data_IF_918243046681
#
_entry.id   IF_918243046681
#
_cell.length_a   1.000
_cell.length_b   1.000
_cell.length_c   1.000
_cell.angle_alpha   90.00
_cell.angle_beta   90.00
_cell.angle_gamma   90.00
#
_symmetry.space_group_name_H-M   'P 1'
#
loop_
_entity.id
_entity.type
_entity.pdbx_description
1 polymer ?
#
# COMPACT_ATOMS: atom_id res chain seq x y z
N UNK A 1 1.66 29.64 41.75
CA UNK A 1 3.01 29.15 42.41
C UNK A 1 2.32 28.59 43.84
N UNK A 2 1.76 29.65 44.44
CA UNK A 2 1.32 29.09 46.22
C UNK A 2 0.72 27.79 46.19
N UNK A 3 -0.64 26.86 45.00
CA UNK A 3 -1.20 26.36 45.35
C UNK A 3 -0.36 24.99 44.80
N UNK A 4 0.50 25.13 43.96
CA UNK A 4 1.21 24.26 43.37
C UNK A 4 2.54 23.62 44.38
N UNK A 5 2.97 24.45 45.59
CA UNK A 5 3.73 24.42 46.63
C UNK A 5 2.63 23.40 47.65
N UNK A 6 1.43 23.42 48.01
CA UNK A 6 0.78 22.72 48.39
C UNK A 6 0.51 21.41 48.18
N UNK A 7 0.75 20.79 46.66
CA UNK A 7 0.47 19.55 46.47
C UNK A 7 0.94 18.10 47.58
N UNK A 8 0.37 17.83 47.67
CA UNK A 8 0.46 16.19 48.40
C UNK A 8 -0.05 15.08 48.05
N UNK A 9 0.82 13.91 48.22
CA UNK A 9 -0.06 12.57 47.61
C UNK A 9 -1.52 12.48 48.36
N UNK A 10 -2.18 12.07 47.16
CA UNK A 10 -3.31 12.29 47.17
C UNK A 10 -4.14 13.05 46.55
N UNK A 11 -3.58 14.54 46.00
CA UNK A 11 -4.34 15.49 45.15
C UNK A 11 -4.31 14.82 43.78
N UNK A 12 -5.19 15.47 42.97
CA UNK A 12 -5.75 15.00 41.61
C UNK A 12 -5.02 16.01 40.88
N UNK A 13 -4.40 15.81 39.80
CA UNK A 13 -4.04 17.19 38.97
C UNK A 13 -5.23 16.88 37.15
N UNK A 14 -6.08 17.38 36.74
CA UNK A 14 -6.56 17.62 35.51
C UNK A 14 -5.89 18.65 34.99
N UNK A 15 -4.52 17.18 33.97
CA UNK A 15 -3.74 18.01 33.38
C UNK A 15 -3.95 17.98 32.05
N UNK A 16 -3.71 19.41 30.78
CA UNK A 16 -3.55 19.61 29.47
C UNK A 16 -2.70 18.07 29.12
N UNK A 17 -3.74 17.40 27.82
CA UNK A 17 -2.80 16.38 26.93
C UNK A 17 -1.61 16.67 26.60
N UNK A 18 -0.44 15.63 26.45
CA UNK A 18 0.87 16.05 26.64
C UNK A 18 1.81 14.44 25.07
N UNK A 19 2.40 14.98 24.84
CA UNK A 19 3.38 13.87 23.92
C UNK A 19 3.15 12.71 24.86
N UNK A 20 3.03 11.67 24.30
CA UNK A 20 2.81 9.92 24.39
C UNK A 20 1.91 9.96 25.40
N UNK A 21 0.65 11.04 25.72
CA UNK A 21 -0.86 10.67 26.32
C UNK A 21 -1.36 9.67 25.29
N UNK A 22 -2.25 8.30 25.52
CA UNK A 22 -2.72 7.47 24.83
C UNK A 22 -4.37 8.19 24.98
N UNK A 23 -4.59 8.06 23.38
CA UNK A 23 -6.08 8.57 22.76
C UNK A 23 -6.46 7.47 22.34
N UNK A 24 -7.63 7.29 21.87
CA UNK A 24 -8.60 6.45 21.08
C UNK A 24 -9.47 7.19 20.18
N UNK A 25 -8.66 6.67 19.35
CA UNK A 25 -9.18 7.47 17.96
C UNK A 25 -10.43 6.86 16.90
N UNK A 26 -11.42 7.40 16.57
CA UNK A 26 -12.54 6.84 15.75
C UNK A 26 -13.02 7.44 14.44
N UNK A 27 -13.51 6.67 13.02
CA UNK A 27 -14.26 7.07 12.22
C UNK A 27 -15.82 6.55 12.14
N UNK A 28 -16.44 7.00 12.26
CA UNK A 28 -17.75 6.84 11.62
C UNK A 28 -18.09 6.34 10.43
N UNK A 29 -18.79 5.68 9.98
CA UNK A 29 -19.56 4.30 10.57
C UNK A 29 -18.46 3.76 11.00
N UNK A 30 -18.49 2.77 12.42
CA UNK A 30 -17.46 1.98 12.71
C UNK A 30 -18.44 0.63 12.74
N UNK A 31 -17.47 -0.19 11.25
CA UNK A 31 -18.14 -1.21 11.05
C UNK A 31 -17.33 -2.57 11.79
N UNK A 32 -16.43 -2.44 12.03
CA UNK A 32 -15.26 -3.39 12.56
C UNK A 32 -14.45 -2.72 13.73
N UNK A 33 -13.51 -3.34 14.73
CA UNK A 33 -13.29 -3.13 16.07
C UNK A 33 -12.20 -2.32 15.71
N UNK A 34 -11.29 -2.54 14.10
CA UNK A 34 -10.19 -1.57 13.76
C UNK A 34 -10.25 0.02 13.21
N UNK A 35 -11.93 -0.11 13.46
CA UNK A 35 -12.14 1.73 13.25
C UNK A 35 -12.24 2.23 14.44
N UNK A 36 -11.99 1.55 16.04
CA UNK A 36 -11.66 2.35 17.17
C UNK A 36 -10.11 1.91 17.90
N UNK A 37 -9.05 2.64 17.42
CA UNK A 37 -7.71 1.93 17.91
C UNK A 37 -6.91 3.44 18.62
N UNK A 38 -6.26 2.67 19.63
CA UNK A 38 -5.72 3.62 20.05
C UNK A 38 -4.09 4.02 20.09
N UNK A 39 -3.96 5.60 19.35
CA UNK A 39 -3.24 6.20 19.11
C UNK A 39 -2.36 6.55 20.08
N UNK A 40 -1.14 7.11 19.93
CA UNK A 40 -0.37 8.00 21.03
C UNK A 40 -0.56 9.73 20.82
N UNK A 41 -0.70 10.70 21.57
CA UNK A 41 -1.11 11.72 21.23
C UNK A 41 0.60 12.20 20.99
N UNK A 42 0.58 13.45 19.91
CA UNK A 42 1.42 14.64 19.62
C UNK A 42 1.01 15.07 19.41
N UNK A 43 1.33 16.79 20.04
CA UNK A 43 0.38 17.64 20.09
C UNK A 43 1.45 18.73 19.10
N UNK A 44 0.99 19.19 18.44
CA UNK A 44 1.57 19.57 16.85
C UNK A 44 0.59 21.10 16.54
N UNK A 45 1.49 22.21 15.79
CA UNK A 45 0.66 23.11 15.26
C UNK A 45 -0.58 22.86 14.80
N UNK A 46 -1.83 24.13 14.17
CA UNK A 46 -2.76 23.68 13.95
C UNK A 46 -4.19 23.06 13.81
N UNK A 47 -4.99 22.86 13.59
CA UNK A 47 -6.24 22.37 14.19
C UNK A 47 -6.62 21.00 13.55
N UNK A 48 -5.99 20.25 12.97
CA UNK A 48 -6.59 19.23 12.88
C UNK A 48 -5.82 17.85 13.21
N UNK A 49 -6.66 16.65 13.42
CA UNK A 49 -6.11 15.61 13.57
C UNK A 49 -4.74 15.02 12.32
N UNK A 50 -3.86 14.84 12.66
CA UNK A 50 -2.73 14.35 11.43
C UNK A 50 -2.97 12.86 11.95
N UNK A 51 -2.98 12.01 11.14
CA UNK A 51 -2.91 10.40 10.91
C UNK A 51 -1.76 10.00 9.63
N UNK A 52 -1.17 8.98 10.26
CA UNK A 52 -0.01 8.16 9.41
C UNK A 52 -1.02 7.40 8.32
N UNK A 53 -0.87 7.97 6.94
CA UNK A 53 -1.21 7.36 5.50
C UNK A 53 -1.45 5.53 5.77
N UNK A 54 -0.05 4.97 5.98
CA UNK A 54 -0.62 3.96 6.03
C UNK A 54 -1.63 2.84 6.95
N UNK A 55 -2.28 3.59 7.75
CA UNK A 55 -3.26 3.71 9.00
C UNK A 55 -4.23 4.08 8.78
N UNK A 56 -4.43 4.55 7.34
CA UNK A 56 -6.02 4.93 6.65
C UNK A 56 -7.03 3.73 6.28
N UNK A 57 -6.41 2.56 6.03
CA UNK A 57 -7.32 1.87 5.67
C UNK A 57 -8.35 0.82 6.78
N UNK A 58 -7.66 1.00 7.89
CA UNK A 58 -9.10 0.36 9.08
C UNK A 58 -9.64 1.06 9.43
N UNK A 59 -9.25 2.88 9.01
CA UNK A 59 -10.21 3.56 9.21
C UNK A 59 -11.43 4.32 8.06
N UNK A 60 -10.83 3.23 6.90
CA UNK A 60 -11.40 3.36 5.54
C UNK A 60 -10.96 5.13 5.85
N UNK A 61 -10.31 5.95 6.10
CA UNK A 61 -10.70 6.93 6.43
C UNK A 61 -9.60 7.94 4.52
N UNK A 62 -10.44 8.90 3.69
CA UNK A 62 -9.16 9.71 2.90
C UNK A 62 -9.41 11.20 3.39
N UNK A 63 -8.41 12.18 2.44
CA UNK A 63 -8.34 13.11 3.08
C UNK A 63 -9.43 14.52 2.50
N UNK A 64 -10.62 14.22 1.98
CA UNK A 64 -11.54 15.07 1.29
C UNK A 64 -12.59 15.45 2.29
N UNK A 65 -12.36 15.93 3.16
CA UNK A 65 -13.39 16.31 4.34
C UNK A 65 -13.57 15.37 5.62
N UNK A 66 -12.99 14.34 5.71
CA UNK A 66 -13.41 13.53 6.70
C UNK A 66 -13.06 14.21 8.22
N UNK A 67 -14.10 14.08 8.82
CA UNK A 67 -14.15 14.18 10.56
C UNK A 67 -13.81 13.21 11.35
N UNK A 68 -13.26 12.91 12.30
CA UNK A 68 -12.79 11.44 13.21
C UNK A 68 -12.96 12.37 14.44
N UNK A 69 -13.06 11.17 15.56
CA UNK A 69 -13.38 11.31 17.04
C UNK A 69 -12.36 10.93 17.69
N UNK A 70 -11.68 11.75 18.72
CA UNK A 70 -10.65 11.72 19.89
C UNK A 70 -11.56 11.65 21.11
N UNK A 71 -10.98 10.09 21.82
CA UNK A 71 -11.56 9.96 23.40
C UNK A 71 -10.22 9.72 24.23
N UNK A 72 -10.15 10.85 25.39
CA UNK A 72 -9.43 10.74 26.12
C UNK A 72 -9.87 9.56 27.35
N UNK A 73 -8.89 8.75 27.56
CA UNK A 73 -9.78 7.84 28.63
C UNK A 73 -9.23 8.12 29.92
N UNK A 74 -9.60 8.12 30.95
CA UNK A 74 -9.60 9.36 31.92
C UNK A 74 -8.50 8.18 33.17
N UNK A 75 -8.82 6.88 33.52
CA UNK A 75 -8.83 6.29 34.50
C UNK A 75 -7.78 5.15 34.12
N UNK A 76 -6.53 5.01 35.21
CA UNK A 76 -5.45 4.54 34.92
C UNK A 76 -5.70 2.92 34.00
N UNK A 77 -6.85 2.24 34.79
CA UNK A 77 -6.89 1.02 34.49
C UNK A 77 -7.36 0.89 32.98
N UNK A 78 -8.52 2.23 32.39
CA UNK A 78 -8.45 2.23 30.68
C UNK A 78 -7.52 2.46 30.08
N UNK A 79 -6.68 3.47 30.70
CA UNK A 79 -5.10 3.98 29.48
C UNK A 79 -4.27 2.96 29.69
N UNK A 80 -4.16 1.77 30.54
CA UNK A 80 -3.54 0.46 30.62
C UNK A 80 -4.14 -0.53 29.30
N UNK A 81 -5.54 -0.55 29.74
CA UNK A 81 -5.97 -1.51 28.54
C UNK A 81 -5.99 -0.89 26.91
N UNK A 82 -6.29 0.09 26.56
CA UNK A 82 -5.60 0.87 25.55
C UNK A 82 -4.50 0.67 25.32
N UNK A 83 -3.41 0.67 25.74
CA UNK A 83 -2.27 0.38 25.70
C UNK A 83 -1.63 -0.54 25.50
N UNK A 84 -2.14 -1.76 25.97
CA UNK A 84 -1.64 -2.98 25.77
C UNK A 84 -2.99 -3.76 24.64
N UNK A 85 -3.60 -3.50 24.69
CA UNK A 85 -4.98 -4.37 24.12
C UNK A 85 -5.10 -3.23 22.23
N UNK A 86 -5.01 -2.09 22.50
CA UNK A 86 -5.51 -1.29 21.18
C UNK A 86 -4.75 -0.60 20.57
N UNK A 87 -3.30 -0.96 21.36
CA UNK A 87 -2.45 0.22 20.31
C UNK A 87 -2.49 0.00 18.41
N UNK A 88 -1.96 0.75 18.26
CA UNK A 88 -2.01 0.14 16.91
C UNK A 88 -0.82 -0.46 16.13
N UNK A 89 0.23 -0.41 16.71
CA UNK A 89 0.97 -1.67 16.25
C UNK A 89 0.44 -3.18 16.38
N UNK A 90 -0.10 -3.17 17.70
CA UNK A 90 -0.90 -4.16 17.81
C UNK A 90 -2.10 -4.61 16.70
N UNK A 91 -2.15 -3.89 16.20
CA UNK A 91 -3.37 -3.92 15.59
C UNK A 91 -3.20 -3.99 13.72
N UNK A 92 -2.20 -4.52 13.28
CA UNK A 92 -1.43 -4.19 12.13
C UNK A 92 -2.41 -5.57 10.97
N UNK A 93 -2.38 -6.73 12.00
CA UNK A 93 -3.10 -8.10 11.05
C UNK A 93 -4.89 -7.69 11.61
N UNK A 94 -5.32 -7.85 10.67
CA UNK A 94 -6.70 -7.85 10.26
C UNK A 94 -7.46 -9.36 10.96
N UNK A 95 -8.26 -9.36 12.20
CA UNK A 95 -9.03 -10.58 12.50
C UNK A 95 -9.82 -11.22 11.47
N UNK A 96 -9.79 -10.54 10.79
CA UNK A 96 -11.15 -11.13 9.18
C UNK A 96 -10.54 -12.18 8.34
N UNK A 97 -9.37 -11.74 8.14
CA UNK A 97 -8.12 -12.51 6.94
C UNK A 97 -6.72 -12.89 7.50
N UNK A 98 -6.31 -12.41 8.52
CA UNK A 98 -5.39 -12.64 9.10
C UNK A 98 -3.84 -12.29 8.01
N UNK A 99 -3.92 -10.86 7.35
CA UNK A 99 -3.08 -10.20 7.03
C UNK A 99 -3.20 -8.51 7.21
N UNK A 100 -1.83 -8.11 6.85
CA UNK A 100 -1.60 -6.73 7.46
C UNK A 100 -2.57 -5.50 6.69
N UNK A 101 -3.65 -5.20 7.32
CA UNK A 101 -4.46 -4.06 6.95
C UNK A 101 -4.11 -2.93 7.36
N UNK A 102 -2.65 -2.51 8.03
CA UNK A 102 -1.67 -1.07 8.10
C UNK A 102 -0.42 -2.14 6.96
N UNK A 103 -0.86 -0.63 6.07
CA UNK A 103 0.80 -1.32 5.19
C UNK A 103 0.97 -0.56 4.38
N UNK A 104 2.06 -0.42 3.21
CA UNK A 104 2.31 1.01 2.67
C UNK A 104 1.28 1.12 1.20
N UNK A 105 0.65 2.16 1.00
CA UNK A 105 -0.65 2.39 -0.03
C UNK A 105 0.17 3.72 -0.77
N UNK A 106 -0.56 4.06 -2.00
CA UNK A 106 -0.16 4.88 -3.04
C UNK A 106 1.36 5.29 -3.10
N UNK A 107 1.64 6.43 -3.30
CA UNK A 107 2.51 6.59 -3.32
C UNK A 107 4.12 6.10 -3.09
N UNK A 108 3.65 5.56 -1.89
CA UNK A 108 4.62 4.52 -0.83
C UNK A 108 5.01 3.41 -1.71
N UNK A 109 4.19 3.30 -2.73
CA UNK A 109 3.95 1.67 -3.41
C UNK A 109 5.08 1.92 -4.54
N UNK A 110 4.82 2.72 -5.49
CA UNK A 110 5.59 3.81 -6.57
C UNK A 110 6.70 3.93 -6.20
N UNK A 111 7.12 4.39 -5.11
CA UNK A 111 8.23 5.12 -4.76
C UNK A 111 9.24 3.79 -4.73
N UNK A 112 8.74 2.83 -3.69
CA UNK A 112 9.04 1.62 -3.49
C UNK A 112 9.24 0.96 -4.54
N UNK A 113 8.80 0.26 -6.12
CA UNK A 113 8.79 0.56 -7.12
C UNK A 113 10.13 0.50 -7.74
N UNK A 114 9.97 2.25 -7.96
CA UNK A 114 10.60 2.91 -8.30
C UNK A 114 12.76 2.85 -7.85
N UNK A 115 12.11 2.53 -6.47
CA UNK A 115 13.59 2.58 -5.58
C UNK A 115 14.45 0.92 -5.79
N UNK A 116 13.50 -0.02 -6.03
CA UNK A 116 14.47 -1.18 -5.83
C UNK A 116 14.52 -2.19 -7.37
N UNK A 117 14.12 -0.79 -8.21
CA UNK A 117 14.60 -1.64 -10.32
C UNK A 117 15.90 -1.45 -9.74
N UNK A 118 16.35 -2.69 -11.35
CA UNK A 118 17.69 -2.66 -11.28
C UNK A 118 18.22 -1.45 -11.75
N UNK A 119 17.65 -0.75 -12.42
CA UNK A 119 18.18 0.84 -12.90
C UNK A 119 18.40 1.51 -12.14
N UNK A 120 17.90 1.43 -10.98
CA UNK A 120 18.22 2.70 -10.03
C UNK A 120 19.53 2.60 -9.41
N UNK A 121 20.16 3.65 -9.41
CA UNK A 121 21.36 3.91 -9.11
C UNK A 121 21.34 5.49 -8.26
N UNK A 122 22.39 5.24 -7.01
CA UNK A 122 21.89 6.20 -5.89
C UNK A 122 23.53 7.00 -6.03
N UNK A 123 24.04 8.21 -5.82
CA UNK A 123 24.77 8.69 -5.88
C UNK A 123 25.49 8.90 -4.40
N UNK A 124 26.51 8.93 -3.77
CA UNK A 124 26.76 8.88 -2.04
C UNK A 124 26.22 10.37 -1.13
N UNK A 125 25.50 11.17 -1.78
CA UNK A 125 24.84 12.06 -1.46
C UNK A 125 23.47 11.77 -0.66
N UNK A 126 23.08 11.10 -2.37
CA UNK A 126 21.69 10.99 -2.36
C UNK A 126 21.17 9.44 -1.04
N UNK A 127 22.12 8.88 -1.05
CA UNK A 127 22.54 7.66 -0.10
C UNK A 127 22.27 8.45 1.35
N UNK A 128 23.30 9.39 1.85
CA UNK A 128 23.13 9.90 2.83
C UNK A 128 22.05 10.69 3.43
N UNK A 129 21.24 10.93 2.18
CA UNK A 129 20.19 11.65 2.84
C UNK A 129 19.08 10.51 3.30
N UNK A 130 19.00 9.56 2.41
CA UNK A 130 17.97 8.58 2.58
C UNK A 130 18.80 7.58 4.06
N UNK A 131 19.79 7.28 4.53
CA UNK A 131 20.19 7.18 6.02
C UNK A 131 19.38 7.85 6.42
N UNK A 132 19.92 9.34 7.13
CA UNK A 132 19.45 10.34 7.85
C UNK A 132 17.86 10.10 8.32
N UNK A 133 16.88 10.00 7.13
CA UNK A 133 16.05 10.10 7.36
C UNK A 133 15.26 8.62 7.82
N UNK A 134 15.93 7.54 7.72
CA UNK A 134 15.44 6.40 8.70
C UNK A 134 16.28 6.08 10.27
N UNK A 135 17.38 7.26 10.09
CA UNK A 135 17.77 7.35 11.76
C UNK A 135 19.01 6.25 11.37
N UNK A 136 19.45 5.66 10.49
CA UNK A 136 20.18 4.60 10.45
C UNK A 136 22.06 5.00 10.71
N UNK A 137 22.19 4.34 11.78
CA UNK A 137 24.06 4.33 12.72
C UNK A 137 24.66 3.36 12.22
N UNK A 138 24.19 2.24 11.44
CA UNK A 138 24.63 1.04 10.96
C UNK A 138 26.25 1.67 9.68
N UNK A 139 27.00 0.39 9.38
CA UNK A 139 27.83 0.50 8.36
C UNK A 139 26.91 0.65 6.93
N UNK A 140 27.61 1.77 6.09
CA UNK A 140 26.83 1.89 4.56
C UNK A 140 27.79 0.45 3.84
N UNK A 141 26.79 0.07 3.09
CA UNK A 141 27.53 -0.80 2.23
C UNK A 141 28.13 -0.33 1.25
N UNK A 142 29.65 -1.49 0.77
CA UNK A 142 30.54 -0.73 -0.54
C UNK A 142 29.22 -0.37 -1.95
N UNK A 143 29.67 0.40 -2.77
CA UNK A 143 28.91 0.53 -3.94
C UNK A 143 29.06 -0.64 -4.75
N UNK A 144 27.71 -1.25 -5.82
CA UNK A 144 27.94 -1.87 -5.95
C UNK A 144 28.63 -1.70 -7.27
N UNK A 145 29.27 0.11 -7.67
CA UNK A 145 30.28 0.68 -9.04
C UNK A 145 30.85 1.48 -8.25
N UNK A 146 32.22 1.56 -8.72
CA UNK A 146 33.08 2.19 -7.94
C UNK A 146 33.20 3.24 -8.60
N UNK A 147 33.37 2.83 -10.31
CA UNK A 147 34.05 4.30 -11.31
C UNK A 147 32.45 4.16 -12.63
N UNK A 148 32.51 5.50 -12.82
CA UNK A 148 33.27 6.49 -12.35
C UNK A 148 33.39 7.11 -11.32
N UNK A 149 32.18 7.09 -10.72
CA UNK A 149 31.74 7.34 -9.39
C UNK A 149 30.97 6.43 -8.25
N UNK A 150 31.00 6.56 -7.16
CA UNK A 150 30.27 5.43 -6.16
C UNK A 150 29.41 5.71 -6.14
N UNK A 151 28.18 4.42 -6.90
CA UNK A 151 26.86 3.70 -7.21
C UNK A 151 26.52 2.99 -6.09
N UNK A 152 25.51 3.26 -5.65
CA UNK A 152 24.41 2.38 -4.98
C UNK A 152 23.26 1.85 -5.26
N UNK A 153 23.22 0.48 -5.35
CA UNK A 153 21.99 0.40 -5.63
C UNK A 153 20.36 0.53 -5.01
N UNK A 154 19.39 0.78 -5.28
CA UNK A 154 18.34 1.04 -3.99
C UNK A 154 17.83 -0.13 -3.72
N UNK A 155 18.23 -1.75 -4.19
CA UNK A 155 18.00 -2.96 -3.48
C UNK A 155 18.84 -2.61 -2.21
N UNK A 156 20.51 -2.12 -2.60
CA UNK A 156 20.94 -2.22 -1.32
C UNK A 156 20.41 -1.34 0.23
N UNK A 157 19.83 -0.02 -0.03
CA UNK A 157 19.53 0.69 0.15
C UNK A 157 18.67 -0.11 1.31
N UNK A 158 17.13 -0.69 0.41
CA UNK A 158 16.00 -1.68 1.01
C UNK A 158 16.33 -2.45 1.93
N UNK A 159 17.44 -3.09 1.69
CA UNK A 159 18.33 -4.51 2.59
C UNK A 159 18.90 -3.67 4.12
N UNK A 160 19.00 -2.90 4.19
CA UNK A 160 19.40 -1.96 5.02
C UNK A 160 18.54 -1.90 6.55
N UNK A 161 17.01 -2.01 5.92
CA UNK A 161 15.57 -1.85 6.81
C UNK A 161 15.47 -3.29 7.15
N UNK A 162 16.01 -4.37 6.24
CA UNK A 162 16.06 -5.23 7.12
C UNK A 162 16.71 -6.46 8.11
N UNK A 163 16.14 -7.02 9.02
CA UNK A 163 16.75 -8.12 10.08
C UNK A 163 17.96 -9.07 8.93
N UNK A 164 18.93 -9.28 9.95
CA UNK A 164 19.93 -10.00 9.10
C UNK A 164 20.01 -11.39 9.06
N UNK A 165 18.88 -11.65 9.31
CA UNK A 165 18.80 -13.38 9.83
C UNK A 165 17.48 -13.60 8.75
N UNK A 166 17.04 -12.79 8.29
CA UNK A 166 15.35 -12.35 7.71
C UNK A 166 15.60 -13.30 6.51
N UNK A 167 14.80 -14.14 6.22
CA UNK A 167 14.67 -14.56 4.56
C UNK A 167 13.33 -14.95 4.02
N UNK A 168 13.06 -14.06 2.33
CA UNK A 168 11.85 -13.98 1.81
C UNK A 168 12.02 -14.86 0.84
N UNK A 169 10.59 -15.09 0.24
CA UNK A 169 10.82 -15.36 -1.83
C UNK A 169 9.44 -15.54 -2.11
N UNK A 170 8.87 -14.38 -2.48
CA UNK A 170 7.90 -14.13 -3.25
C UNK A 170 7.91 -13.57 -4.46
N UNK A 171 6.58 -13.47 -5.41
CA UNK A 171 6.54 -12.44 -6.48
C UNK A 171 5.83 -11.23 -6.41
N UNK A 172 6.45 -10.50 -7.14
CA UNK A 172 5.96 -9.05 -7.21
C UNK A 172 4.50 -9.34 -8.24
N UNK A 173 3.73 -7.89 -8.14
CA UNK A 173 2.46 -7.50 -8.80
C UNK A 173 3.12 -7.34 -10.12
N UNK A 174 4.28 -7.09 -10.53
CA UNK A 174 4.81 -6.68 -12.00
C UNK A 174 4.77 -8.08 -12.73
N UNK A 175 5.12 -9.04 -11.89
CA UNK A 175 5.34 -10.10 -12.57
C UNK A 175 3.73 -11.41 -12.93
N UNK A 176 3.48 -11.04 -14.44
CA UNK A 176 2.75 -11.49 -15.24
C UNK A 176 3.14 -13.36 -15.84
N UNK A 177 4.27 -13.30 -15.31
CA UNK A 177 4.92 -14.89 -16.17
C UNK A 177 4.55 -15.95 -15.36
N UNK A 178 4.31 -17.15 -15.51
CA UNK A 178 4.05 -18.06 -14.99
C UNK A 178 5.42 -18.57 -14.72
N UNK A 179 5.50 -18.97 -13.64
CA UNK A 179 6.88 -19.46 -13.42
C UNK A 179 6.29 -20.71 -12.77
N UNK A 180 7.36 -21.62 -13.18
CA UNK A 180 7.14 -23.30 -12.29
C UNK A 180 7.45 -23.50 -11.36
N UNK A 181 8.99 -22.37 -10.68
CA UNK A 181 9.48 -22.12 -9.24
C UNK A 181 9.63 -21.25 -8.93
N UNK A 182 9.78 -20.99 -7.81
CA UNK A 182 10.52 -19.38 -7.52
C UNK A 182 11.77 -19.26 -7.84
N UNK A 183 12.48 -20.18 -7.78
CA UNK A 183 14.49 -20.41 -8.35
C UNK A 183 14.06 -19.35 -10.13
N UNK A 184 13.33 -19.61 -10.65
CA UNK A 184 13.30 -19.33 -12.25
C UNK A 184 13.76 -17.63 -11.81
N UNK A 185 14.37 -17.14 -13.10
CA UNK A 185 14.89 -15.75 -13.53
C UNK A 185 13.60 -15.54 -13.98
N UNK A 186 13.20 -14.00 -13.84
CA UNK A 186 12.48 -13.47 -14.15
C UNK A 186 12.32 -12.54 -15.06
N UNK A 187 12.05 -12.11 -16.68
CA UNK A 187 13.21 -10.98 -17.41
C UNK A 187 13.00 -9.71 -16.73
N UNK A 188 11.71 -9.57 -16.03
CA UNK A 188 11.20 -8.07 -15.57
C UNK A 188 11.01 -7.75 -13.67
N UNK A 189 12.06 -8.87 -13.66
CA UNK A 189 12.67 -8.94 -11.84
C UNK A 189 11.57 -8.93 -10.96
N UNK A 190 10.66 -9.30 -10.81
CA UNK A 190 9.24 -10.11 -11.01
C UNK A 190 9.93 -10.89 -9.76
N UNK A 191 10.42 -11.86 -9.34
CA UNK A 191 10.63 -12.49 -8.25
C UNK A 191 11.51 -11.92 -7.04
N UNK A 192 10.89 -11.49 -5.65
CA UNK A 192 11.22 -11.23 -4.98
C UNK A 192 12.12 -12.26 -3.84
N UNK A 193 13.60 -11.98 -3.45
CA UNK A 193 14.52 -12.55 -2.83
C UNK A 193 15.21 -11.92 -1.71
N UNK A 194 15.12 -12.40 -0.69
CA UNK A 194 15.97 -11.65 0.16
C UNK A 194 16.37 -13.10 1.23
N UNK A 195 17.90 -13.29 1.26
CA UNK A 195 18.13 -13.76 1.56
C UNK A 195 19.92 -12.61 2.86
N UNK A 196 19.43 -13.43 4.31
CA UNK A 196 19.96 -12.81 5.29
C UNK A 196 19.93 -11.28 5.52
N UNK A 197 19.27 -10.89 5.08
CA UNK A 197 18.15 -9.28 5.76
C UNK A 197 19.01 -9.00 3.98
N UNK A 198 19.22 -9.39 2.90
CA UNK A 198 19.82 -8.99 1.63
C UNK A 198 18.72 -9.33 0.43
N UNK A 199 18.39 -8.10 0.01
CA UNK A 199 17.51 -8.20 -0.94
C UNK A 199 18.42 -8.62 -2.57
N UNK A 200 17.84 -10.11 -2.44
CA UNK A 200 19.11 -10.00 -3.86
C UNK A 200 18.65 -9.82 -5.20
N UNK A 201 17.42 -10.34 -5.43
CA UNK A 201 16.38 -10.07 -6.65
C UNK A 201 15.18 -9.24 -6.56
N UNK A 202 14.42 -9.10 -7.49
CA UNK A 202 13.24 -8.75 -7.20
C UNK A 202 12.60 -6.99 -7.02
N UNK A 203 11.92 -6.44 -7.27
CA UNK A 203 11.60 -5.42 -6.92
C UNK A 203 10.18 -5.34 -6.04
N UNK A 204 10.15 -4.60 -5.05
CA UNK A 204 9.35 -4.33 -3.88
C UNK A 204 8.16 -3.39 -3.93
N UNK A 205 7.11 -4.43 -4.62
CA UNK A 205 5.94 -3.50 -4.90
C UNK A 205 4.73 -3.64 -3.88
N UNK A 206 3.47 -3.64 -3.86
CA UNK A 206 2.05 -4.08 -3.28
C UNK A 206 2.03 -5.29 -2.95
N UNK A 207 3.25 -6.26 -3.73
CA UNK A 207 2.78 -7.79 -3.20
C UNK A 207 3.83 -7.91 -2.13
N UNK A 208 4.94 -6.95 -1.74
CA UNK A 208 5.34 -7.15 -0.65
C UNK A 208 5.39 -6.71 0.84
N UNK A 209 5.36 -5.17 0.24
CA UNK A 209 4.80 -4.56 1.39
C UNK A 209 3.63 -4.11 1.37
N UNK A 210 2.50 -3.83 0.37
CA UNK A 210 0.93 -3.39 0.41
C UNK A 210 0.28 -3.99 1.56
N UNK A 211 -0.96 -2.98 1.89
CA UNK A 211 -1.42 -3.48 2.52
C UNK A 211 -2.47 -4.62 2.31
N UNK A 212 -3.58 -5.19 3.11
CA UNK A 212 -4.42 -6.80 2.63
C UNK A 212 -3.54 -7.68 1.98
N UNK A 213 -2.44 -7.57 2.00
CA UNK A 213 -1.26 -9.08 1.30
C UNK A 213 -0.90 -10.10 2.19
N UNK A 214 -1.63 -10.95 2.18
CA UNK A 214 -1.52 -11.78 2.87
C UNK A 214 -0.08 -13.01 2.27
N UNK A 215 1.14 -13.31 3.39
CA UNK A 215 2.08 -13.74 3.24
C UNK A 215 3.17 -13.08 2.57
N UNK A 216 3.11 -11.71 2.73
CA UNK A 216 3.48 -10.32 2.03
C UNK A 216 5.22 -10.44 2.84
N UNK A 217 6.00 -9.79 2.45
CA UNK A 217 6.92 -9.34 2.79
C UNK A 217 7.01 -9.02 4.26
N UNK A 218 6.18 -8.11 4.39
CA UNK A 218 5.66 -7.07 5.82
C UNK A 218 5.13 -8.14 6.25
N UNK A 219 4.28 -9.12 5.67
CA UNK A 219 3.60 -9.61 6.76
C UNK A 219 4.25 -10.66 7.59
N UNK A 220 4.97 -10.86 6.78
CA UNK A 220 6.27 -12.09 7.16
C UNK A 220 7.19 -11.29 8.66
N UNK A 221 7.60 -10.19 8.30
CA UNK A 221 8.03 -9.23 9.37
C UNK A 221 7.05 -9.01 10.47
N UNK A 222 6.25 -8.99 10.64
CA UNK A 222 4.99 -8.57 11.62
C UNK A 222 5.04 -10.07 12.52
N UNK A 223 4.73 -11.40 11.50
CA UNK A 223 4.87 -12.47 12.58
C UNK A 223 5.97 -12.84 13.17
N UNK A 224 7.22 -13.05 12.61
CA UNK A 224 8.70 -13.27 12.69
C UNK A 224 9.06 -12.40 13.92
N UNK A 225 8.97 -11.27 14.08
CA UNK A 225 9.83 -9.90 14.85
C UNK A 225 9.16 -9.30 16.15
N UNK A 226 7.96 -9.23 15.43
CA UNK A 226 6.61 -8.93 15.99
C UNK A 226 6.28 -7.44 15.80
N UNK A 227 5.19 -6.74 16.29
CA UNK A 227 4.56 -5.37 16.21
C UNK A 227 5.28 -4.39 16.14
N UNK A 228 6.38 -4.58 17.65
CA UNK A 228 7.04 -3.54 17.69
C UNK A 228 7.72 -2.84 16.51
N UNK A 229 8.75 -4.12 15.88
CA UNK A 229 9.80 -4.33 15.29
C UNK A 229 9.04 -3.45 13.64
N UNK A 230 7.96 -4.53 13.62
CA UNK A 230 7.12 -4.20 12.36
C UNK A 230 6.50 -2.49 11.91
N UNK A 231 6.34 -1.76 13.68
CA UNK A 231 5.73 -0.60 13.43
C UNK A 231 7.15 0.64 12.75
N UNK A 232 8.29 0.09 13.39
CA UNK A 232 9.74 0.95 13.53
C UNK A 232 10.10 0.85 12.02
N UNK A 233 10.13 -0.49 10.90
CA UNK A 233 10.55 -0.64 9.75
C UNK A 233 8.93 -0.39 9.14
N UNK A 234 8.30 -0.35 9.41
CA UNK A 234 7.22 0.55 8.83
C UNK A 234 6.99 1.97 8.03
N UNK A 235 7.60 2.38 9.39
CA UNK A 235 7.99 3.98 9.35
C UNK A 235 8.65 4.64 9.28
N UNK A 236 10.41 3.55 9.19
CA UNK A 236 11.45 3.86 8.59
C UNK A 236 11.34 3.91 6.79
N UNK A 237 10.73 2.68 6.65
CA UNK A 237 10.41 2.31 5.11
C UNK A 237 9.89 3.72 4.77
N UNK A 238 8.47 4.33 4.98
CA UNK A 238 7.71 5.31 4.57
C UNK A 238 8.86 6.46 4.49
N UNK A 239 9.68 6.87 5.69
CA UNK A 239 10.37 8.16 5.50
C UNK A 239 10.77 7.65 4.25
N UNK A 240 12.38 6.61 3.75
CA UNK A 240 13.02 6.69 3.02
C UNK A 240 11.92 7.08 1.84
N UNK A 241 11.08 6.45 1.67
CA UNK A 241 9.99 6.16 0.31
C UNK A 241 9.64 7.80 0.08
N UNK A 242 9.22 8.29 1.12
CA UNK A 242 8.56 9.67 0.82
C UNK A 242 9.96 10.71 0.42
N UNK A 243 10.95 10.55 1.15
CA UNK A 243 12.59 11.28 0.81
C UNK A 243 12.95 10.81 -0.87
N UNK A 244 12.60 9.85 -1.18
CA UNK A 244 13.77 9.18 -2.58
C UNK A 244 12.53 9.65 -3.35
N UNK A 245 11.02 9.46 -3.54
CA UNK A 245 10.07 10.06 -4.18
C UNK A 245 10.23 11.60 -4.48
N UNK A 246 10.11 12.46 -3.33
CA UNK A 246 10.67 13.61 -3.29
C UNK A 246 11.94 14.25 -4.35
N UNK A 247 13.28 13.43 -3.92
CA UNK A 247 13.78 13.55 -4.72
C UNK A 247 14.05 13.07 -6.52
N UNK A 248 13.55 12.25 -6.53
CA UNK A 248 13.19 11.61 -8.30
C UNK A 248 11.93 12.58 -8.81
N UNK A 249 11.19 12.73 -8.25
CA UNK A 249 9.43 13.49 -8.77
C UNK A 249 8.99 12.27 -9.40
N UNK A 250 7.54 12.68 -9.44
CA UNK A 250 6.93 11.21 -10.21
C UNK A 250 5.41 12.29 -10.53
N UNK A 251 4.82 11.97 -11.66
CA UNK A 251 3.64 12.72 -12.24
C UNK A 251 3.16 12.33 -13.12
N UNK A 252 2.18 12.57 -13.92
CA UNK A 252 2.05 12.02 -15.00
C UNK A 252 1.50 12.99 -15.68
N UNK A 253 1.45 12.91 -17.65
CA UNK A 253 1.47 14.21 -18.57
C UNK A 253 -0.36 13.73 -19.15
N UNK A 254 -0.71 14.24 -20.04
CA UNK A 254 -1.59 14.43 -20.49
C UNK A 254 -1.42 13.38 -22.16
N UNK A 255 -0.27 13.40 -22.27
CA UNK A 255 -0.28 12.62 -23.98
C UNK A 255 0.00 10.93 -23.33
N UNK A 256 0.51 10.80 -21.98
CA UNK A 256 0.67 9.25 -21.58
C UNK A 256 -0.83 9.00 -21.35
N UNK A 257 -1.49 9.26 -21.57
CA UNK A 257 -3.23 8.87 -21.94
C UNK A 257 -3.61 9.03 -22.99
N UNK A 258 -2.60 9.79 -24.17
CA UNK A 258 -2.86 9.31 -25.64
C UNK A 258 -2.54 7.85 -26.12
N UNK A 259 -3.63 7.47 -26.88
CA UNK A 259 -3.45 6.13 -27.29
C UNK A 259 -2.84 6.56 -28.92
N UNK A 260 -1.87 5.19 -29.55
CA UNK A 260 -1.06 5.60 -30.55
C UNK A 260 -2.01 5.38 -31.91
N UNK A 261 -2.20 6.34 -32.83
CA UNK A 261 -2.88 5.76 -33.82
C UNK A 261 -3.32 4.50 -34.41
N UNK A 262 -2.32 3.29 -34.50
CA UNK A 262 -2.71 2.03 -34.67
C UNK A 262 -3.44 1.44 -33.59
N UNK A 263 -3.39 2.04 -32.65
CA UNK A 263 -4.11 1.37 -31.59
C UNK A 263 -5.64 1.53 -31.52
N UNK A 264 -5.78 2.80 -31.67
CA UNK A 264 -7.41 3.82 -32.76
C UNK A 264 -8.36 2.87 -33.06
N UNK A 265 -6.76 2.48 -34.47
CA UNK A 265 -7.58 1.67 -35.71
C UNK A 265 -8.13 0.69 -35.38
N UNK A 266 -7.45 -0.23 -34.56
CA UNK A 266 -8.02 -1.49 -34.00
C UNK A 266 -8.90 -1.46 -33.15
N UNK A 267 -9.20 -0.66 -32.18
CA UNK A 267 -9.88 -0.50 -31.23
C UNK A 267 -11.47 0.19 -32.20
N UNK A 268 -11.17 0.93 -33.28
CA UNK A 268 -12.21 1.23 -34.20
C UNK A 268 -13.02 -0.16 -35.01
N UNK A 269 -11.98 -0.73 -35.46
CA UNK A 269 -12.42 -2.23 -36.19
C UNK A 269 -13.18 -3.41 -34.83
N UNK A 270 -12.72 -3.19 -33.86
CA UNK A 270 -13.19 -4.31 -32.83
C UNK A 270 -14.79 -3.54 -32.34
N UNK A 271 -14.82 -2.72 -32.34
CA UNK A 271 -16.11 -2.11 -31.63
C UNK A 271 -17.16 -1.72 -33.46
N UNK A 272 -16.87 -1.35 -34.60
CA UNK A 272 -17.53 -1.78 -35.69
C UNK A 272 -17.81 -3.42 -35.42
N UNK A 273 -17.49 -4.01 -35.48
CA UNK A 273 -17.20 -5.64 -35.26
C UNK A 273 -18.33 -5.78 -34.00
N UNK A 274 -18.31 -5.43 -33.02
CA UNK A 274 -19.16 -5.54 -32.01
C UNK A 274 -20.69 -4.99 -32.17
N UNK A 275 -21.04 -3.86 -32.41
CA UNK A 275 -21.52 -3.10 -33.47
C UNK A 275 -22.41 -3.77 -34.69
N UNK A 276 -21.93 -4.72 -35.66
CA UNK A 276 -22.54 -5.25 -36.38
C UNK A 276 -22.67 -6.69 -35.65
N UNK A 277 -22.33 -7.30 -35.03
CA UNK A 277 -22.67 -8.58 -33.88
C UNK A 277 -23.96 -7.94 -33.17
N UNK A 278 -23.91 -7.04 -32.19
CA UNK A 278 -25.31 -6.48 -31.52
C UNK A 278 -26.19 -6.14 -33.04
N UNK A 279 -26.55 -5.54 -34.07
CA UNK A 279 -27.46 -5.31 -35.49
C UNK A 279 -28.09 -6.80 -35.52
N UNK A 280 -27.07 -7.67 -35.74
CA UNK A 280 -27.43 -9.05 -36.23
C UNK A 280 -28.20 -9.90 -35.24
N UNK A 281 -28.09 -9.56 -33.79
CA UNK A 281 -28.72 -9.62 -32.66
C UNK A 281 -30.38 -9.43 -32.77
N UNK A 282 -30.60 -7.92 -32.74
CA UNK A 282 -31.42 -7.46 -32.67
C UNK A 282 -32.54 -7.88 -34.12
N UNK A 283 -31.62 -7.97 -35.11
CA UNK A 283 -32.35 -8.42 -36.14
C UNK A 283 -33.05 -10.02 -35.75
N UNK A 284 -32.04 -10.59 -35.63
CA UNK A 284 -32.49 -12.39 -34.68
C UNK A 284 -34.00 -12.37 -33.68
N UNK A 285 -33.44 -11.19 -32.90
CA UNK A 285 -35.08 -11.16 -32.43
C UNK A 285 -36.09 -10.88 -33.04
N UNK A 286 -35.94 -10.15 -33.79
CA UNK A 286 -37.12 -9.30 -34.52
C UNK A 286 -37.91 -10.67 -35.38
N UNK A 287 -36.77 -11.20 -36.07
CA UNK A 287 -37.12 -12.60 -37.16
C UNK A 287 -37.90 -13.57 -35.80
N UNK A 288 -37.84 -13.55 -34.39
CA UNK A 288 -38.00 -14.63 -34.17
C UNK A 288 -36.97 -15.48 -33.69
N UNK A 289 -35.59 -15.42 -34.22
CA UNK A 289 -34.61 -16.73 -34.56
C UNK A 289 -33.86 -16.29 -33.08
N UNK A 290 -34.23 -15.91 -32.43
CA UNK A 290 -33.19 -15.05 -31.34
C UNK A 290 -33.54 -16.43 -30.36
N UNK A 291 -32.15 -17.33 -29.86
CA UNK A 291 -32.22 -18.27 -28.80
C UNK A 291 -32.42 -17.66 -27.34
N UNK A 292 -33.38 -18.13 -26.66
CA UNK A 292 -33.59 -18.02 -25.29
C UNK A 292 -32.52 -18.41 -24.59
N UNK A 293 -31.99 -17.35 -23.65
CA UNK A 293 -31.51 -17.87 -22.32
C UNK A 293 -32.49 -18.72 -21.46
N UNK A 294 -31.90 -19.89 -21.01
CA UNK A 294 -33.35 -20.60 -20.07
C UNK A 294 -33.48 -19.82 -18.74
N UNK A 295 -35.13 -19.49 -18.11
CA UNK A 295 -35.16 -18.82 -17.12
C UNK A 295 -36.00 -16.92 -17.76
N UNK A 296 -35.21 -16.86 -18.64
CA UNK A 296 -35.14 -15.61 -19.45
C UNK A 296 -36.76 -15.36 -20.15
N UNK A 297 -36.88 -13.98 -19.90
CA UNK A 297 -38.30 -13.98 -21.50
C UNK A 297 -36.96 -13.08 -22.34
N UNK A 298 -37.46 -13.06 -24.11
CA UNK A 298 -36.79 -13.00 -25.04
C UNK A 298 -36.22 -11.82 -24.78
N UNK A 299 -36.79 -10.99 -24.43
CA UNK A 299 -36.30 -9.24 -24.23
C UNK A 299 -35.11 -9.03 -23.46
N UNK A 300 -35.47 -10.54 -21.96
CA UNK A 300 -33.94 -10.26 -21.14
C UNK A 300 -32.69 -10.53 -21.46
N UNK A 301 -33.41 -11.98 -22.76
CA UNK A 301 -32.04 -12.28 -23.15
C UNK A 301 -31.51 -12.03 -24.49
N UNK A 302 -32.17 -11.07 -25.28
CA UNK A 302 -31.76 -10.12 -25.90
C UNK A 302 -30.33 -9.35 -25.15
N UNK A 303 -31.34 -8.67 -24.09
CA UNK A 303 -30.15 -7.80 -23.56
C UNK A 303 -28.90 -8.66 -22.97
N UNK A 304 -28.81 -9.74 -22.36
CA UNK A 304 -27.65 -10.44 -22.04
C UNK A 304 -26.90 -11.04 -22.91
N UNK A 305 -27.44 -10.92 -24.44
CA UNK A 305 -26.46 -11.49 -25.62
C UNK A 305 -25.51 -10.11 -25.67
N UNK A 306 -26.25 -8.88 -25.72
CA UNK A 306 -26.00 -7.73 -26.46
C UNK A 306 -24.74 -7.11 -25.42
N UNK A 307 -24.95 -7.31 -23.80
CA UNK A 307 -24.47 -7.38 -22.63
C UNK A 307 -23.35 -8.12 -22.96
N UNK A 308 -23.22 -8.72 -23.14
CA UNK A 308 -22.24 -9.97 -23.04
C UNK A 308 -20.84 -9.83 -24.68
N UNK A 309 -21.54 -9.38 -25.56
CA UNK A 309 -20.74 -8.90 -26.77
C UNK A 309 -20.18 -7.88 -26.55
N UNK A 310 -20.60 -6.87 -26.21
CA UNK A 310 -20.30 -5.36 -25.69
C UNK A 310 -18.96 -5.61 -24.40
N UNK A 311 -19.43 -6.49 -23.29
CA UNK A 311 -18.34 -6.66 -22.78
C UNK A 311 -17.41 -7.48 -23.24
N UNK A 312 -17.19 -8.42 -24.08
CA UNK A 312 -16.29 -8.92 -24.99
C UNK A 312 -15.09 -7.95 -25.32
N UNK A 313 -16.00 -7.03 -26.27
CA UNK A 313 -15.48 -5.96 -27.27
C UNK A 313 -15.04 -5.25 -26.14
N UNK A 314 -15.19 -4.54 -25.23
CA UNK A 314 -14.24 -3.81 -24.14
C UNK A 314 -13.14 -4.58 -23.57
N UNK A 315 -13.31 -5.93 -22.99
CA UNK A 315 -12.02 -6.30 -23.06
C UNK A 315 -11.10 -6.73 -24.21
N UNK A 316 -11.13 -6.80 -25.10
CA UNK A 316 -10.91 -6.22 -26.41
C UNK A 316 -9.38 -4.85 -26.40
N UNK A 317 -10.84 -4.50 -26.61
CA UNK A 317 -10.05 -2.68 -26.45
C UNK A 317 -9.01 -2.27 -25.18
N UNK A 318 -9.58 -2.89 -24.09
CA UNK A 318 -8.47 -2.44 -22.97
C UNK A 318 -7.39 -3.62 -23.27
N UNK A 319 -7.39 -4.94 -23.50
CA UNK A 319 -5.79 -5.28 -23.91
C UNK A 319 -5.01 -4.80 -25.32
N UNK A 320 -5.29 -4.11 -25.87
CA UNK A 320 -4.92 -3.27 -26.79
C UNK A 320 -4.56 -1.57 -26.18
N UNK A 321 -5.48 -0.78 -25.73
CA UNK A 321 -4.88 0.29 -25.02
C UNK A 321 -3.76 0.04 -23.88
#
# INVERSE_FOLDING_TARGET
QKIAEDLKPGFIVERHLKDGDIAIFNRQPSLHRMSIIAHRVRVLPFKTFRLHLAVCLPYNADFDGDEMNLHIPQTEEAQAEARLLMQVQNQIVSPRYGAPIIGATRDFLTASYLLTRNDTFLTKSEVGRLLAEMDYDGEIPPPIRSHPEPLWSGKQIFSLLLPKDFNFIGKASICKHRHTTLDEECPVDGIVEVRDGVLRRGIIDRNSIGAERPDSLYHRIVKEYGSAFAQDFLNKLCRILNSFINMRGFSYAIDELEIPKEAEEKIGAILEEAEGSTRRLIEAYRLGALQRVPGKSLEESLDLHIMNELSKARERCDRIA
#
